data_IF_062535057886
#
_entry.id   IF_062535057886
#
_cell.length_a   1.000
_cell.length_b   1.000
_cell.length_c   1.000
_cell.angle_alpha   90.00
_cell.angle_beta   90.00
_cell.angle_gamma   90.00
#
_symmetry.space_group_name_H-M   'P 1'
#
loop_
_entity.id
_entity.type
_entity.pdbx_description
1 polymer ?
#
# COMPACT_ATOMS: atom_id res chain seq x y z
N UNK A 1 -70.10 47.88 -67.20
CA UNK A 1 -69.92 47.13 -68.13
C UNK A 1 -67.72 47.40 -68.13
N UNK A 2 -67.38 47.42 -66.90
CA UNK A 2 -66.07 48.00 -66.00
C UNK A 2 -66.16 47.35 -65.10
N UNK A 3 -65.19 46.92 -64.49
CA UNK A 3 -64.53 46.39 -63.16
C UNK A 3 -64.18 45.05 -63.03
N UNK A 4 -63.73 44.45 -63.86
CA UNK A 4 -63.05 43.12 -63.66
C UNK A 4 -61.79 42.18 -63.89
N UNK A 5 -61.40 43.66 -64.63
CA UNK A 5 -59.80 43.37 -65.09
C UNK A 5 -58.60 44.32 -64.87
N UNK A 6 -58.74 45.10 -63.41
CA UNK A 6 -57.15 45.07 -62.91
C UNK A 6 -56.61 44.63 -61.93
N UNK A 7 -57.41 44.04 -61.21
CA UNK A 7 -56.63 42.85 -60.14
C UNK A 7 -55.66 42.08 -60.29
N UNK A 8 -55.74 41.44 -61.51
CA UNK A 8 -55.00 40.13 -61.87
C UNK A 8 -53.50 40.47 -62.45
N UNK A 9 -52.93 41.89 -62.86
CA UNK A 9 -51.99 42.43 -63.01
C UNK A 9 -51.48 42.71 -61.96
N UNK A 10 -52.43 43.59 -61.13
CA UNK A 10 -51.26 43.78 -60.14
C UNK A 10 -51.22 43.13 -58.89
N UNK A 11 -51.59 41.54 -58.98
CA UNK A 11 -51.24 40.37 -58.27
C UNK A 11 -50.03 40.06 -58.90
N UNK A 12 -49.54 39.39 -60.30
CA UNK A 12 -48.70 39.27 -61.09
C UNK A 12 -47.22 40.25 -60.79
N UNK A 13 -47.61 41.99 -60.86
CA UNK A 13 -46.89 42.82 -60.41
C UNK A 13 -46.10 42.22 -58.74
N UNK A 14 -47.02 42.66 -57.99
CA UNK A 14 -46.31 42.13 -56.94
C UNK A 14 -45.92 40.85 -56.45
N UNK A 15 -46.38 39.71 -56.91
CA UNK A 15 -45.62 38.26 -56.92
C UNK A 15 -44.24 38.57 -58.07
N UNK A 16 -44.24 38.88 -58.87
CA UNK A 16 -42.33 39.49 -59.47
C UNK A 16 -41.96 40.16 -58.48
N UNK A 17 -42.13 41.39 -57.71
CA UNK A 17 -41.51 41.88 -56.97
C UNK A 17 -40.89 41.14 -55.19
N UNK A 18 -41.93 40.61 -55.31
CA UNK A 18 -41.72 39.34 -53.96
C UNK A 18 -40.77 38.40 -54.78
N UNK A 19 -40.46 37.82 -55.40
CA UNK A 19 -39.27 37.21 -56.19
C UNK A 19 -37.82 37.31 -56.37
N UNK A 20 -38.28 39.17 -56.86
CA UNK A 20 -37.08 39.62 -56.68
C UNK A 20 -36.32 40.00 -55.32
N UNK A 21 -37.33 40.71 -54.45
CA UNK A 21 -36.70 41.15 -53.12
C UNK A 21 -36.00 39.66 -52.36
N UNK A 22 -36.93 38.58 -52.60
CA UNK A 22 -36.44 37.08 -51.69
C UNK A 22 -34.72 36.99 -52.90
N UNK A 23 -35.26 37.27 -54.04
CA UNK A 23 -33.45 36.96 -54.87
C UNK A 23 -32.60 38.19 -54.59
N UNK A 24 -33.03 39.20 -54.12
CA UNK A 24 -32.30 40.40 -53.55
C UNK A 24 -31.32 40.08 -52.43
N UNK A 25 -32.25 39.33 -51.13
CA UNK A 25 -32.20 38.83 -49.62
C UNK A 25 -31.51 37.51 -49.67
N UNK A 26 -31.52 36.75 -50.91
CA UNK A 26 -30.07 35.43 -51.19
C UNK A 26 -29.48 35.88 -51.84
N UNK A 27 -28.90 36.91 -52.39
CA UNK A 27 -27.83 37.32 -52.95
C UNK A 27 -27.26 38.40 -51.94
N UNK A 28 -27.60 38.99 -50.79
CA UNK A 28 -27.19 39.42 -50.23
C UNK A 28 -27.14 38.56 -48.73
N UNK A 29 -27.66 37.79 -48.40
CA UNK A 29 -27.64 36.25 -47.21
C UNK A 29 -26.20 35.60 -47.61
N UNK A 30 -25.55 35.59 -48.90
CA UNK A 30 -24.56 35.33 -49.40
C UNK A 30 -23.09 36.06 -48.74
N UNK A 31 -23.37 37.01 -48.12
CA UNK A 31 -22.20 37.80 -47.86
C UNK A 31 -21.56 37.79 -46.04
N UNK A 32 -21.94 36.39 -46.01
CA UNK A 32 -21.52 35.96 -44.42
C UNK A 32 -19.90 35.62 -44.52
N UNK A 33 -19.01 37.10 -43.67
CA UNK A 33 -18.04 36.90 -44.01
C UNK A 33 -17.55 35.34 -42.36
N UNK A 34 -17.98 34.17 -42.70
CA UNK A 34 -17.09 33.05 -42.15
C UNK A 34 -15.97 33.22 -43.42
N UNK A 35 -14.52 33.23 -42.52
CA UNK A 35 -13.19 33.40 -43.34
C UNK A 35 -13.34 31.77 -44.39
N UNK A 36 -13.42 31.87 -45.35
CA UNK A 36 -13.67 30.18 -46.24
C UNK A 36 -11.67 30.08 -45.90
N UNK A 37 -11.67 28.93 -45.56
CA UNK A 37 -10.00 28.16 -46.07
C UNK A 37 -9.60 28.93 -47.38
N UNK A 38 -10.67 28.86 -48.66
CA UNK A 38 -9.92 29.03 -49.57
C UNK A 38 -9.36 30.53 -49.56
N UNK A 39 -9.62 31.58 -48.66
CA UNK A 39 -8.72 32.59 -49.13
C UNK A 39 -7.23 32.35 -48.54
N UNK A 40 -6.84 31.29 -47.66
CA UNK A 40 -5.58 31.31 -46.79
C UNK A 40 -4.79 30.09 -47.69
N UNK A 41 -5.77 28.41 -48.01
CA UNK A 41 -5.49 27.37 -48.52
C UNK A 41 -6.00 27.70 -50.23
N UNK A 42 -4.54 27.57 -51.18
CA UNK A 42 -4.73 27.61 -52.53
C UNK A 42 -5.53 26.23 -53.33
N UNK A 43 -6.68 26.34 -54.01
CA UNK A 43 -7.45 25.25 -54.68
C UNK A 43 -6.61 24.08 -55.01
N UNK A 44 -4.87 24.26 -54.89
CA UNK A 44 -4.31 23.27 -55.43
C UNK A 44 -3.34 22.84 -53.77
N UNK A 45 -3.47 22.94 -52.89
CA UNK A 45 -3.39 22.68 -51.40
C UNK A 45 -3.86 20.94 -51.23
N UNK A 46 -2.92 20.00 -51.17
CA UNK A 46 -3.33 18.96 -50.98
C UNK A 46 -2.57 18.76 -49.62
N UNK A 47 -3.63 18.03 -48.62
CA UNK A 47 -3.33 17.93 -46.85
C UNK A 47 -2.16 16.70 -46.34
N UNK A 48 -2.40 16.24 -47.44
CA UNK A 48 -2.14 14.51 -47.17
C UNK A 48 -0.41 14.61 -47.65
N UNK A 49 -0.16 15.67 -48.20
CA UNK A 49 1.04 15.97 -48.68
C UNK A 49 1.85 16.83 -47.60
N UNK A 50 3.30 16.71 -47.39
CA UNK A 50 4.06 17.04 -46.19
C UNK A 50 4.88 18.54 -46.93
N UNK A 51 4.24 19.51 -45.99
CA UNK A 51 5.13 20.72 -46.24
C UNK A 51 6.59 20.74 -46.83
N UNK A 52 6.69 21.64 -48.09
CA UNK A 52 7.94 21.25 -49.04
C UNK A 52 9.57 22.00 -47.76
N UNK A 53 10.09 21.24 -47.63
CA UNK A 53 11.32 21.63 -46.73
C UNK A 53 12.59 22.19 -47.82
N UNK A 54 13.48 22.91 -47.33
CA UNK A 54 14.52 22.68 -48.38
C UNK A 54 15.45 21.43 -49.04
N UNK A 55 15.78 21.63 -50.62
CA UNK A 55 16.57 20.39 -50.77
C UNK A 55 17.34 19.08 -49.81
N UNK A 56 16.93 18.16 -49.26
CA UNK A 56 17.36 17.45 -48.61
C UNK A 56 17.22 17.71 -46.76
N UNK A 57 16.17 18.46 -46.36
CA UNK A 57 16.23 18.88 -45.28
C UNK A 57 14.89 18.51 -45.10
N UNK A 58 14.68 18.03 -43.43
CA UNK A 58 13.36 17.78 -42.96
C UNK A 58 12.61 18.89 -42.01
N UNK A 59 11.02 18.57 -42.51
CA UNK A 59 10.53 19.59 -41.69
C UNK A 59 10.78 19.62 -40.74
N UNK A 60 10.86 20.82 -40.31
CA UNK A 60 11.33 21.13 -38.07
C UNK A 60 9.63 21.22 -37.82
N UNK A 61 9.66 20.68 -36.36
CA UNK A 61 8.26 20.51 -35.65
C UNK A 61 8.68 21.04 -34.39
N UNK A 62 8.64 21.93 -33.59
CA UNK A 62 9.23 22.53 -32.60
C UNK A 62 7.60 22.18 -31.62
N UNK A 63 8.04 21.47 -30.68
CA UNK A 63 7.36 20.61 -29.67
C UNK A 63 7.50 21.28 -28.28
N UNK A 64 6.53 22.23 -27.60
CA UNK A 64 5.78 22.60 -26.38
C UNK A 64 5.09 21.64 -25.50
N UNK A 65 5.45 21.42 -24.13
CA UNK A 65 4.73 21.40 -23.38
C UNK A 65 4.30 22.36 -22.56
N UNK A 66 3.01 22.71 -21.65
CA UNK A 66 2.72 23.09 -20.24
C UNK A 66 1.82 22.34 -19.69
N UNK A 67 2.42 21.76 -18.64
CA UNK A 67 1.91 20.73 -17.93
C UNK A 67 0.65 21.84 -16.95
N UNK A 68 -0.67 21.56 -16.68
CA UNK A 68 -1.34 21.66 -15.89
C UNK A 68 -1.71 21.47 -14.56
N UNK A 69 -1.28 20.18 -14.63
CA UNK A 69 -1.96 19.31 -13.38
C UNK A 69 -1.48 18.03 -13.52
N UNK A 70 -0.86 17.35 -12.49
CA UNK A 70 -1.16 15.42 -12.46
C UNK A 70 -1.99 14.97 -11.60
N UNK A 71 -2.83 14.24 -12.29
CA UNK A 71 -3.83 14.54 -11.77
C UNK A 71 -4.12 12.97 -10.33
N UNK A 72 -3.22 12.16 -10.97
CA UNK A 72 -2.78 10.87 -9.95
C UNK A 72 -1.73 10.18 -10.49
N UNK A 73 -1.13 9.69 -9.52
CA UNK A 73 0.11 8.47 -9.83
C UNK A 73 -0.26 6.90 -9.40
N UNK A 74 -0.92 6.15 -10.33
CA UNK A 74 -1.10 4.73 -10.08
C UNK A 74 -0.10 3.71 -9.75
N UNK A 75 0.49 3.57 -8.86
CA UNK A 75 1.51 2.58 -8.42
C UNK A 75 1.14 1.25 -8.31
N UNK A 76 -0.06 0.44 -8.74
CA UNK A 76 -0.51 -0.52 -8.97
C UNK A 76 -0.45 -0.84 -10.94
N UNK A 77 -1.12 0.24 -11.39
CA UNK A 77 -1.03 -0.22 -12.63
C UNK A 77 0.26 0.67 -13.63
N UNK A 78 1.30 1.21 -12.90
CA UNK A 78 2.67 1.42 -12.96
C UNK A 78 2.30 2.36 -13.95
N UNK A 79 1.41 3.49 -14.28
CA UNK A 79 0.92 4.58 -14.60
C UNK A 79 0.72 6.33 -14.10
N UNK A 80 0.82 7.05 -14.41
CA UNK A 80 0.38 8.88 -14.23
C UNK A 80 -0.21 9.17 -15.03
N UNK A 81 -1.13 10.12 -14.30
CA UNK A 81 -2.08 10.88 -15.67
C UNK A 81 -1.96 12.64 -15.45
N UNK A 82 -1.96 12.59 -16.51
CA UNK A 82 -1.13 14.41 -16.94
C UNK A 82 -2.58 14.85 -17.50
N UNK A 83 -2.73 16.29 -17.45
CA UNK A 83 -3.00 17.38 -17.82
C UNK A 83 -2.56 18.19 -18.62
N UNK A 84 -2.37 18.86 -19.80
CA UNK A 84 -0.96 19.03 -20.26
C UNK A 84 -1.91 20.25 -21.87
N UNK A 85 -1.33 21.05 -22.00
CA UNK A 85 -1.48 22.12 -22.90
C UNK A 85 -0.10 21.62 -24.13
N UNK A 86 -0.62 20.79 -24.91
CA UNK A 86 0.63 20.67 -26.39
C UNK A 86 0.51 21.91 -27.29
N UNK A 87 1.64 22.07 -27.30
CA UNK A 87 1.93 23.14 -28.58
C UNK A 87 2.64 22.35 -29.68
N UNK A 88 2.41 22.59 -30.74
CA UNK A 88 3.19 22.17 -31.66
C UNK A 88 3.29 23.42 -33.05
N UNK A 89 4.52 23.44 -33.62
CA UNK A 89 5.16 24.43 -34.34
C UNK A 89 5.99 24.26 -35.67
N UNK A 90 5.48 25.18 -36.58
CA UNK A 90 6.61 24.30 -38.15
C UNK A 90 5.80 25.45 -38.95
N UNK A 91 6.84 25.55 -40.28
CA UNK A 91 6.32 26.88 -41.24
C UNK A 91 5.85 25.82 -42.58
N UNK A 92 4.82 26.16 -42.56
CA UNK A 92 4.06 25.79 -43.89
C UNK A 92 4.09 26.86 -45.17
N UNK A 93 5.03 26.67 -46.36
CA UNK A 93 5.57 27.59 -47.22
C UNK A 93 4.15 27.81 -48.14
N UNK A 94 3.29 26.72 -47.92
CA UNK A 94 2.35 26.28 -49.22
C UNK A 94 1.31 27.73 -49.02
N UNK A 95 0.69 28.07 -47.69
CA UNK A 95 -0.26 28.94 -46.96
C UNK A 95 -0.20 30.37 -47.74
N UNK A 96 -1.30 30.92 -48.38
CA UNK A 96 -1.01 32.02 -49.00
C UNK A 96 -1.77 33.20 -47.64
N UNK A 97 -0.65 34.15 -47.41
CA UNK A 97 -1.07 35.19 -45.85
C UNK A 97 -1.68 36.32 -46.64
N UNK A 98 -2.98 36.71 -47.04
CA UNK A 98 -2.72 38.19 -47.90
C UNK A 98 -3.06 39.08 -46.63
N UNK A 99 -2.75 40.16 -46.54
CA UNK A 99 -2.54 41.08 -45.27
C UNK A 99 -3.44 41.60 -44.85
N UNK A 100 -5.04 41.24 -45.32
CA UNK A 100 -6.42 41.64 -44.71
C UNK A 100 -7.20 40.26 -44.09
N UNK A 101 -5.81 39.49 -43.25
CA UNK A 101 -6.75 38.43 -42.51
C UNK A 101 -5.97 38.55 -40.92
N UNK A 102 -4.92 39.55 -40.93
CA UNK A 102 -4.39 40.08 -39.40
C UNK A 102 -5.13 41.37 -39.42
N UNK A 103 -5.12 41.69 -37.73
CA UNK A 103 -5.63 42.62 -37.23
C UNK A 103 -5.08 44.20 -37.53
N UNK A 104 -5.10 44.93 -37.38
CA UNK A 104 -4.12 46.23 -37.51
C UNK A 104 -3.27 46.27 -36.61
N UNK A 105 -1.46 45.77 -36.48
CA UNK A 105 -1.14 45.95 -35.25
C UNK A 105 -0.62 44.65 -34.95
N UNK A 106 -0.92 43.43 -35.47
CA UNK A 106 -1.26 41.68 -34.63
C UNK A 106 -0.43 41.33 -36.27
N UNK A 107 0.32 40.33 -35.91
CA UNK A 107 1.30 39.48 -36.66
C UNK A 107 0.66 38.17 -36.98
N UNK A 108 -0.74 37.65 -36.14
CA UNK A 108 -0.85 36.56 -36.11
C UNK A 108 -2.48 36.44 -36.47
N UNK A 109 -3.16 36.03 -36.78
CA UNK A 109 -4.53 35.45 -36.40
C UNK A 109 -4.77 34.13 -35.91
N UNK A 110 -5.75 33.82 -34.98
CA UNK A 110 -5.91 32.26 -34.17
C UNK A 110 -7.40 32.32 -34.92
N UNK A 111 -7.16 30.61 -35.44
CA UNK A 111 -8.77 30.14 -36.12
C UNK A 111 -8.89 28.65 -35.73
N UNK A 112 -10.21 28.60 -35.49
CA UNK A 112 -11.28 27.86 -34.73
C UNK A 112 -10.35 26.47 -35.39
N UNK A 113 -10.66 25.45 -34.58
CA UNK A 113 -10.07 23.45 -35.10
C UNK A 113 -10.71 23.51 -36.22
N UNK A 114 -11.92 23.40 -36.79
CA UNK A 114 -12.42 23.18 -37.99
C UNK A 114 -11.18 23.51 -39.37
N UNK A 115 -10.42 24.43 -39.40
CA UNK A 115 -9.68 24.76 -39.88
C UNK A 115 -8.16 24.13 -40.24
N UNK A 116 -8.36 23.16 -39.04
CA UNK A 116 -7.13 22.24 -39.00
C UNK A 116 -6.97 20.84 -39.81
N UNK A 117 -9.22 20.86 -39.66
CA UNK A 117 -8.99 19.66 -40.88
C UNK A 117 -8.56 19.62 -42.25
N UNK A 118 -8.90 21.07 -42.71
CA UNK A 118 -7.79 21.30 -44.31
C UNK A 118 -6.81 20.74 -44.51
N UNK A 119 -5.81 21.24 -43.01
CA UNK A 119 -4.36 21.93 -43.50
C UNK A 119 -3.49 20.12 -43.30
N UNK A 120 -2.24 20.22 -43.51
CA UNK A 120 -1.20 19.07 -42.93
C UNK A 120 -1.43 18.79 -41.48
N UNK A 121 -1.11 17.73 -41.40
CA UNK A 121 -1.34 18.07 -40.00
C UNK A 121 0.28 16.80 -39.46
N UNK A 122 1.10 16.72 -38.78
CA UNK A 122 2.15 16.39 -38.05
C UNK A 122 1.47 15.06 -37.53
N UNK A 123 2.14 13.94 -37.24
CA UNK A 123 1.20 13.00 -36.46
C UNK A 123 2.61 12.55 -35.12
N UNK A 124 3.15 13.41 -34.00
CA UNK A 124 3.82 13.67 -33.02
C UNK A 124 2.60 12.66 -32.03
N UNK A 125 3.14 11.20 -31.43
CA UNK A 125 2.42 10.28 -30.66
C UNK A 125 3.08 10.25 -29.27
N UNK A 126 2.49 9.55 -28.47
CA UNK A 126 3.29 9.44 -26.88
C UNK A 126 3.37 7.87 -26.68
N UNK A 127 4.75 7.10 -27.12
CA UNK A 127 5.07 6.13 -27.38
C UNK A 127 4.21 4.80 -26.02
N UNK A 128 4.32 5.65 -25.10
CA UNK A 128 4.31 5.01 -23.47
C UNK A 128 2.53 5.21 -22.80
N UNK A 129 2.41 6.04 -23.88
CA UNK A 129 0.61 6.32 -23.28
C UNK A 129 -0.16 5.17 -23.96
N UNK A 130 -0.94 4.60 -22.39
CA UNK A 130 -1.87 3.68 -22.85
C UNK A 130 -3.00 4.33 -23.59
N UNK A 131 -3.82 5.79 -23.02
CA UNK A 131 -4.54 6.81 -22.95
C UNK A 131 -3.83 7.86 -23.71
N UNK A 132 -4.06 8.73 -24.57
CA UNK A 132 -4.11 10.70 -24.75
C UNK A 132 -5.04 10.77 -26.00
N UNK A 133 -5.96 11.45 -24.84
CA UNK A 133 -6.79 11.92 -25.46
C UNK A 133 -7.23 14.00 -25.80
N UNK A 134 -7.59 14.80 -26.65
CA UNK A 134 -7.53 15.88 -26.87
C UNK A 134 -8.81 16.12 -25.81
N UNK A 135 -8.99 16.98 -24.84
CA UNK A 135 -9.88 17.35 -23.88
C UNK A 135 -11.31 18.15 -24.94
N UNK A 136 -12.48 17.81 -24.56
CA UNK A 136 -13.51 18.13 -25.04
C UNK A 136 -14.89 18.70 -24.22
N UNK A 137 -15.07 19.85 -24.36
CA UNK A 137 -16.60 20.21 -24.18
C UNK A 137 -17.77 19.91 -25.18
N UNK A 138 -17.42 21.24 -25.72
CA UNK A 138 -18.92 21.68 -26.85
C UNK A 138 -17.79 21.20 -28.09
N UNK A 139 -16.71 21.74 -28.46
CA UNK A 139 -15.75 21.04 -29.18
C UNK A 139 -14.30 21.03 -28.82
N UNK A 140 -13.66 20.48 -29.53
CA UNK A 140 -11.72 20.18 -28.64
C UNK A 140 -11.72 21.52 -28.49
N UNK A 141 -10.91 21.16 -27.63
CA UNK A 141 -9.96 22.58 -26.90
C UNK A 141 -8.67 22.90 -27.38
N UNK A 142 -8.67 22.70 -28.74
CA UNK A 142 -7.68 23.22 -30.02
C UNK A 142 -8.12 24.58 -30.56
N UNK A 143 -6.56 24.71 -30.93
CA UNK A 143 -6.66 25.96 -31.95
C UNK A 143 -5.49 25.84 -32.57
N UNK A 144 -5.73 26.70 -34.16
CA UNK A 144 -4.57 27.03 -35.09
C UNK A 144 -4.33 28.69 -35.00
N UNK A 145 -3.23 28.71 -34.76
CA UNK A 145 -2.89 29.92 -34.72
C UNK A 145 -1.57 29.98 -36.14
N UNK A 146 -2.18 31.18 -37.21
CA UNK A 146 -1.32 31.29 -38.24
C UNK A 146 -0.50 32.61 -37.93
N UNK A 147 0.85 32.90 -38.53
CA UNK A 147 1.45 33.98 -38.26
C UNK A 147 2.11 34.27 -39.66
N UNK A 148 2.06 35.47 -39.84
CA UNK A 148 2.43 36.41 -41.15
C UNK A 148 3.88 35.92 -41.89
N UNK A 149 4.42 35.57 -41.23
CA UNK A 149 5.86 34.31 -42.00
C UNK A 149 5.57 33.16 -41.88
N UNK A 150 4.22 32.66 -42.30
CA UNK A 150 3.95 31.42 -42.33
C UNK A 150 4.47 30.26 -41.64
N UNK A 151 4.53 30.46 -40.37
CA UNK A 151 4.54 29.73 -39.50
C UNK A 151 3.14 29.14 -39.33
N UNK A 152 2.78 28.18 -39.11
CA UNK A 152 1.82 27.66 -38.15
C UNK A 152 1.99 27.05 -36.73
N UNK A 153 1.23 27.35 -35.82
CA UNK A 153 0.83 26.60 -34.16
C UNK A 153 -0.05 26.14 -34.10
N UNK A 154 -0.17 24.99 -34.01
CA UNK A 154 -1.51 24.04 -33.82
C UNK A 154 -1.18 24.21 -31.71
N UNK A 155 -2.08 24.24 -31.44
CA UNK A 155 -2.13 24.33 -29.71
C UNK A 155 -3.32 23.04 -29.07
N UNK A 156 -3.25 22.49 -28.29
CA UNK A 156 -4.09 21.61 -27.61
C UNK A 156 -3.82 21.17 -26.11
N UNK A 157 -5.17 21.32 -25.42
CA UNK A 157 -5.09 20.66 -24.25
C UNK A 157 -5.46 18.96 -23.87
N UNK A 158 -4.38 18.37 -23.97
CA UNK A 158 -4.90 17.16 -23.81
C UNK A 158 -4.65 16.22 -22.25
N UNK A 159 -5.27 15.43 -22.29
CA UNK A 159 -5.22 13.94 -21.11
C UNK A 159 -4.47 12.88 -21.49
N UNK A 160 -3.84 12.52 -20.95
CA UNK A 160 -2.70 11.03 -21.30
C UNK A 160 -2.67 10.74 -19.98
N UNK A 161 -2.97 9.27 -19.85
CA UNK A 161 -2.08 8.18 -19.20
C UNK A 161 -1.04 8.05 -19.37
N UNK A 162 0.01 8.28 -18.79
CA UNK A 162 1.51 7.64 -19.40
C UNK A 162 1.85 6.64 -18.62
N UNK A 163 2.51 5.29 -19.14
CA UNK A 163 2.86 4.28 -18.47
C UNK A 163 4.54 4.08 -18.35
N UNK A 164 4.87 4.18 -16.67
CA UNK A 164 6.16 4.70 -16.30
C UNK A 164 6.39 3.40 -15.10
N UNK A 165 7.32 2.84 -15.24
CA UNK A 165 7.95 1.38 -14.50
C UNK A 165 8.72 1.95 -13.21
N UNK A 166 8.05 1.58 -12.21
CA UNK A 166 8.56 2.55 -11.26
C UNK A 166 9.32 1.31 -10.49
N UNK A 167 9.96 1.50 -9.64
CA UNK A 167 11.08 1.02 -8.52
C UNK A 167 10.78 1.47 -6.94
N UNK A 168 10.20 0.22 -6.43
CA UNK A 168 9.51 0.69 -5.12
C UNK A 168 11.47 0.21 -4.04
N UNK A 169 12.06 -0.63 -3.74
CA UNK A 169 13.10 -1.05 -3.57
C UNK A 169 13.42 -0.21 -1.92
N UNK A 170 13.25 1.08 -2.34
CA UNK A 170 13.19 1.94 -1.20
C UNK A 170 11.95 2.56 -0.67
N UNK A 171 11.17 2.69 -1.01
CA UNK A 171 9.92 2.75 -0.62
C UNK A 171 9.80 2.93 1.14
N UNK A 172 9.44 4.13 1.83
CA UNK A 172 8.78 5.07 0.88
C UNK A 172 9.83 6.37 0.88
N UNK A 173 10.99 6.29 0.85
CA UNK A 173 11.84 6.68 0.79
C UNK A 173 12.26 6.84 -1.37
N UNK A 174 10.97 6.53 -2.10
CA UNK A 174 11.48 6.27 -3.57
C UNK A 174 11.39 7.15 -4.27
N UNK A 175 12.46 7.50 -5.34
CA UNK A 175 12.31 8.63 -6.33
C UNK A 175 11.90 8.12 -7.39
N UNK A 176 11.44 8.37 -8.27
CA UNK A 176 10.39 7.68 -9.54
C UNK A 176 10.87 8.79 -11.01
N UNK A 177 11.67 7.94 -11.75
CA UNK A 177 11.99 8.99 -13.09
C UNK A 177 10.85 8.65 -13.90
N UNK A 178 10.23 8.79 -14.57
CA UNK A 178 9.24 8.78 -15.21
C UNK A 178 9.24 9.38 -16.57
N UNK A 179 10.00 8.71 -17.59
CA UNK A 179 9.64 9.49 -18.52
C UNK A 179 8.64 9.40 -19.78
N UNK A 180 8.89 10.16 -21.00
CA UNK A 180 7.31 10.82 -21.51
C UNK A 180 8.55 10.83 -23.03
N UNK A 181 8.11 9.37 -23.76
CA UNK A 181 8.63 9.47 -25.39
C UNK A 181 7.77 10.30 -26.29
N UNK A 182 8.23 11.12 -26.90
CA UNK A 182 6.63 12.05 -27.92
C UNK A 182 7.72 11.14 -29.57
N UNK A 183 7.09 10.91 -30.03
CA UNK A 183 8.29 10.96 -31.73
C UNK A 183 7.02 10.83 -32.74
N UNK A 184 7.37 10.50 -34.11
CA UNK A 184 6.63 10.84 -35.30
C UNK A 184 5.70 9.38 -35.65
N UNK A 185 4.96 9.48 -36.02
CA UNK A 185 4.23 7.99 -36.25
C UNK A 185 4.39 7.00 -37.53
N UNK A 186 4.51 8.46 -39.05
CA UNK A 186 5.08 7.97 -40.40
C UNK A 186 6.21 8.45 -40.70
N UNK A 187 6.86 9.52 -39.87
CA UNK A 187 7.69 9.86 -40.96
C UNK A 187 9.10 9.60 -39.98
N UNK A 188 10.40 9.62 -40.82
CA UNK A 188 11.68 9.32 -40.45
C UNK A 188 12.67 10.50 -40.21
N UNK A 189 13.54 10.16 -39.65
CA UNK A 189 14.25 11.85 -38.94
C UNK A 189 14.95 12.63 -40.36
N UNK A 190 14.91 12.13 -41.34
CA UNK A 190 15.06 12.26 -42.79
C UNK A 190 14.22 13.31 -43.44
N UNK A 191 12.69 13.09 -42.70
CA UNK A 191 11.29 13.96 -43.31
C UNK A 191 10.65 14.79 -42.09
N UNK A 192 10.96 14.52 -40.86
CA UNK A 192 10.24 15.02 -40.15
C UNK A 192 11.32 14.89 -38.42
N UNK A 193 12.14 16.05 -38.39
CA UNK A 193 12.42 15.93 -37.14
C UNK A 193 11.76 17.04 -35.81
N UNK A 194 11.46 16.88 -34.40
CA UNK A 194 11.30 16.91 -33.82
C UNK A 194 11.80 17.52 -32.91
N UNK A 195 11.68 18.74 -32.32
CA UNK A 195 12.88 20.15 -31.64
C UNK A 195 12.09 20.10 -30.07
N UNK A 196 12.46 20.68 -29.33
CA UNK A 196 12.33 21.60 -28.25
C UNK A 196 12.48 23.13 -28.71
N UNK A 197 10.80 23.29 -28.28
CA UNK A 197 10.74 25.16 -28.74
C UNK A 197 11.60 25.62 -27.46
N UNK A 198 11.25 26.91 -27.52
CA UNK A 198 12.36 27.74 -26.63
C UNK A 198 11.36 27.48 -24.72
N UNK A 199 10.56 27.36 -24.69
CA UNK A 199 9.83 27.04 -23.44
C UNK A 199 10.24 25.92 -22.93
N UNK A 200 10.31 25.05 -23.95
CA UNK A 200 10.30 22.98 -23.76
C UNK A 200 9.11 22.36 -23.12
N UNK A 201 9.29 22.27 -21.85
CA UNK A 201 8.75 22.35 -20.67
C UNK A 201 8.71 22.61 -19.59
N UNK A 202 7.28 23.53 -19.49
CA UNK A 202 7.10 24.45 -18.55
C UNK A 202 6.02 23.74 -17.78
N UNK A 203 6.05 24.12 -16.23
CA UNK A 203 4.66 23.44 -15.07
C UNK A 203 4.75 24.62 -14.70
N UNK A 204 3.06 24.26 -14.17
CA UNK A 204 1.99 25.34 -13.12
C UNK A 204 2.79 24.86 -12.16
N UNK A 205 3.48 26.56 -12.00
CA UNK A 205 4.13 26.58 -10.02
C UNK A 205 2.95 26.69 -8.93
N UNK A 206 1.61 26.32 -9.43
CA UNK A 206 0.39 26.34 -8.13
C UNK A 206 0.35 24.42 -8.44
N UNK A 207 0.63 23.99 -9.49
CA UNK A 207 0.98 22.54 -9.10
C UNK A 207 1.73 21.59 -7.78
N UNK A 208 0.36 21.37 -6.77
CA UNK A 208 0.70 20.35 -5.47
C UNK A 208 0.69 18.88 -5.75
N UNK A 209 1.15 17.86 -5.30
CA UNK A 209 0.36 16.74 -5.71
C UNK A 209 0.62 16.24 -3.95
N UNK A 210 -0.61 15.31 -3.75
CA UNK A 210 -0.69 15.20 -2.13
C UNK A 210 0.54 13.95 -1.38
N UNK A 211 0.83 13.14 -2.07
CA UNK A 211 1.90 12.19 -1.88
C UNK A 211 3.29 12.15 -2.39
N UNK A 212 3.23 13.20 -3.41
CA UNK A 212 5.01 13.45 -4.10
C UNK A 212 4.95 14.29 -4.02
N UNK A 213 6.14 15.02 -4.75
CA UNK A 213 6.74 16.47 -5.23
C UNK A 213 7.38 16.29 -6.53
N UNK A 214 7.18 17.30 -7.27
CA UNK A 214 7.69 17.56 -8.92
C UNK A 214 9.44 17.47 -8.77
N UNK A 215 10.55 17.05 -9.23
CA UNK A 215 11.70 17.35 -8.91
C UNK A 215 11.85 18.49 -9.52
N UNK A 216 12.71 19.30 -9.41
CA UNK A 216 12.72 20.62 -10.71
C UNK A 216 14.61 20.23 -11.16
N UNK A 217 15.27 21.03 -12.04
CA UNK A 217 14.70 20.96 -13.57
C UNK A 217 14.29 19.63 -14.01
N UNK A 218 13.00 19.45 -14.73
CA UNK A 218 12.91 18.09 -15.73
C UNK A 218 13.75 18.04 -16.90
N UNK A 219 14.62 16.48 -16.83
CA UNK A 219 15.44 16.61 -17.77
C UNK A 219 14.84 16.35 -19.21
N UNK A 220 15.55 16.94 -20.38
CA UNK A 220 14.92 17.57 -21.44
C UNK A 220 15.98 16.83 -22.37
N UNK A 221 15.71 15.81 -23.16
CA UNK A 221 16.51 15.52 -24.36
C UNK A 221 15.73 15.14 -25.68
N UNK A 222 16.73 15.85 -27.05
CA UNK A 222 16.14 15.51 -27.73
C UNK A 222 17.33 14.22 -28.52
N UNK A 223 16.78 12.76 -29.23
CA UNK A 223 17.55 11.86 -29.40
C UNK A 223 16.94 11.29 -30.36
N UNK A 224 17.91 10.61 -31.35
CA UNK A 224 17.50 9.62 -32.56
C UNK A 224 17.16 8.33 -31.92
N UNK A 225 16.25 7.66 -32.65
CA UNK A 225 16.21 6.01 -32.34
C UNK A 225 16.26 5.40 -33.58
N UNK A 226 16.54 4.00 -34.19
CA UNK A 226 16.17 3.27 -34.84
C UNK A 226 14.71 2.54 -34.42
N UNK A 227 13.82 2.09 -35.10
CA UNK A 227 12.72 1.63 -35.17
C UNK A 227 13.04 0.25 -35.79
N UNK A 228 13.11 -1.34 -34.98
CA UNK A 228 12.76 -2.49 -35.66
C UNK A 228 11.83 -2.63 -36.34
N UNK A 229 10.54 -2.02 -35.93
CA UNK A 229 9.24 -2.28 -36.65
C UNK A 229 8.92 -1.70 -37.31
N UNK A 230 9.93 -0.26 -38.09
CA UNK A 230 9.68 0.58 -38.68
C UNK A 230 10.95 0.76 -39.99
N UNK A 231 11.77 -0.11 -39.63
CA UNK A 231 13.62 0.09 -40.35
C UNK A 231 14.07 1.29 -41.00
N UNK A 232 13.89 1.96 -40.08
CA UNK A 232 13.98 3.08 -40.31
C UNK A 232 14.96 4.07 -38.59
N UNK A 233 15.49 5.21 -39.06
CA UNK A 233 15.69 6.12 -37.59
C UNK A 233 14.34 7.01 -37.77
N UNK A 234 13.96 7.31 -36.09
CA UNK A 234 12.69 8.35 -35.86
C UNK A 234 13.56 9.29 -35.18
N UNK A 235 13.05 10.38 -35.06
CA UNK A 235 13.44 11.83 -34.07
C UNK A 235 12.46 11.53 -33.36
N UNK A 236 13.06 11.71 -32.04
CA UNK A 236 12.34 11.32 -30.57
C UNK A 236 12.55 12.74 -29.81
N UNK A 237 11.51 13.02 -28.98
CA UNK A 237 11.97 13.83 -27.54
C UNK A 237 11.54 12.85 -26.59
N UNK A 238 12.29 13.28 -25.33
CA UNK A 238 12.34 12.61 -24.31
C UNK A 238 12.08 13.81 -22.78
N UNK A 239 10.97 13.80 -21.51
CA UNK A 239 10.84 14.61 -20.80
C UNK A 239 10.99 13.13 -19.86
N UNK A 240 11.63 13.89 -18.70
CA UNK A 240 11.68 12.88 -17.49
C UNK A 240 11.11 13.61 -16.61
N UNK A 241 9.88 12.84 -15.85
CA UNK A 241 9.24 13.05 -14.43
C UNK A 241 10.14 12.58 -13.60
N UNK A 242 10.53 13.49 -12.47
CA UNK A 242 11.15 13.27 -11.00
C UNK A 242 10.16 12.92 -10.51
N UNK A 243 9.61 11.98 -9.96
CA UNK A 243 8.17 12.05 -8.83
C UNK A 243 9.27 11.47 -7.43
N UNK A 244 9.16 12.54 -6.08
CA UNK A 244 10.05 12.49 -5.06
C UNK A 244 8.76 12.12 -4.30
N UNK A 245 8.48 11.30 -3.32
CA UNK A 245 7.68 10.75 -2.43
C UNK A 245 7.67 11.46 -1.12
N UNK A 246 6.65 11.86 -0.60
CA UNK A 246 6.85 12.68 0.98
C UNK A 246 6.51 11.44 2.11
N UNK A 247 7.64 11.98 2.21
CA UNK A 247 7.95 11.17 3.65
C UNK A 247 6.84 10.83 5.22
N UNK A 248 6.83 12.20 5.24
CA UNK A 248 5.83 12.77 6.39
C UNK A 248 4.78 11.69 7.19
N UNK A 249 3.59 11.02 6.12
CA UNK A 249 2.72 10.71 6.53
C UNK A 249 2.86 9.26 6.89
N UNK A 250 4.29 8.63 6.42
CA UNK A 250 4.46 7.04 7.05
C UNK A 250 5.55 7.28 8.16
N UNK A 251 6.15 8.63 8.27
CA UNK A 251 6.74 8.65 9.89
C UNK A 251 5.59 8.65 10.60
N UNK A 252 4.92 9.51 10.64
CA UNK A 252 3.63 9.09 11.91
C UNK A 252 2.57 8.11 12.03
N UNK A 253 2.65 7.43 10.50
CA UNK A 253 1.48 5.89 11.00
C UNK A 253 2.10 4.95 10.92
N UNK A 254 3.63 5.01 10.48
CA UNK A 254 3.89 3.61 10.47
C UNK A 254 5.35 3.51 11.49
N UNK A 255 6.42 4.19 11.45
CA UNK A 255 7.30 4.05 11.67
C UNK A 255 7.51 4.46 13.14
N UNK A 256 6.82 5.51 13.78
CA UNK A 256 6.15 6.28 15.10
C UNK A 256 5.37 4.53 16.44
N UNK A 257 4.64 4.31 15.34
CA UNK A 257 3.51 3.52 16.31
C UNK A 257 4.46 2.22 16.24
N UNK A 258 4.78 1.59 15.37
CA UNK A 258 5.46 -0.13 15.62
C UNK A 258 6.68 0.62 16.31
N UNK A 259 7.84 1.46 16.18
CA UNK A 259 8.84 1.77 17.17
C UNK A 259 8.20 1.78 18.76
N UNK A 260 6.85 2.43 19.13
CA UNK A 260 6.29 2.37 20.19
C UNK A 260 6.18 1.05 20.67
N UNK A 261 5.38 0.04 19.68
CA UNK A 261 4.75 -1.34 20.01
C UNK A 261 6.51 -1.83 20.48
N UNK A 262 7.36 -1.93 19.32
CA UNK A 262 8.41 -2.33 20.70
C UNK A 262 9.17 -1.58 21.20
N UNK A 263 8.90 -0.40 21.98
CA UNK A 263 8.82 0.09 23.64
C UNK A 263 7.91 -0.34 24.13
N UNK A 264 6.99 -0.75 23.94
CA UNK A 264 5.94 -1.60 24.84
C UNK A 264 6.71 -2.66 25.03
N UNK A 265 6.98 -3.85 24.14
CA UNK A 265 6.97 -5.21 24.21
C UNK A 265 7.83 -4.84 25.26
N UNK A 266 9.19 -4.31 25.68
CA UNK A 266 10.51 -4.37 26.80
C UNK A 266 9.83 -4.01 28.39
N UNK A 267 8.97 -3.26 28.30
CA UNK A 267 8.06 -2.46 29.20
C UNK A 267 7.59 -4.28 30.27
N UNK A 268 7.54 -5.30 29.43
CA UNK A 268 7.19 -6.50 29.92
C UNK A 268 8.24 -6.98 30.91
N UNK A 269 9.82 -6.86 30.43
CA UNK A 269 10.97 -7.17 31.61
C UNK A 269 11.02 -6.19 32.77
N UNK A 270 10.21 -4.87 33.46
CA UNK A 270 9.97 -4.40 34.16
C UNK A 270 8.74 -4.62 35.37
N UNK A 271 8.00 -5.80 35.10
CA UNK A 271 6.82 -6.20 35.48
C UNK A 271 7.16 -7.37 36.77
N UNK A 272 7.02 -7.29 37.84
CA UNK A 272 7.53 -8.83 38.15
C UNK A 272 6.85 -10.32 37.65
N UNK A 273 7.63 -11.03 37.92
CA UNK A 273 7.61 -12.56 37.24
C UNK A 273 5.62 -13.23 38.05
N UNK A 274 5.29 -12.73 38.81
CA UNK A 274 4.04 -12.63 39.70
C UNK A 274 2.94 -12.66 39.02
N UNK A 275 3.31 -11.82 38.00
CA UNK A 275 2.36 -10.92 36.78
C UNK A 275 2.90 -11.90 35.23
N UNK A 276 2.59 -13.31 35.49
CA UNK A 276 2.25 -14.23 34.24
C UNK A 276 1.35 -13.46 33.19
N UNK A 277 0.44 -13.56 33.35
CA UNK A 277 -0.91 -13.49 32.46
C UNK A 277 -0.59 -11.81 31.44
N UNK A 278 -0.20 -11.27 32.77
CA UNK A 278 0.07 -9.38 32.35
C UNK A 278 1.21 -9.33 31.06
N UNK A 279 2.48 -10.17 31.27
CA UNK A 279 3.55 -10.13 30.35
C UNK A 279 3.40 -11.24 29.57
N UNK A 280 2.38 -12.10 29.45
CA UNK A 280 2.34 -12.92 28.00
C UNK A 280 1.08 -12.04 26.90
N UNK A 281 0.27 -11.63 27.67
CA UNK A 281 -0.87 -10.87 26.91
C UNK A 281 -0.15 -9.74 26.52
N UNK A 282 0.68 -8.59 27.13
CA UNK A 282 1.40 -7.52 26.75
C UNK A 282 1.85 -8.38 25.41
N UNK A 283 2.97 -9.28 25.51
CA UNK A 283 3.71 -9.38 24.28
C UNK A 283 3.26 -9.80 23.11
N UNK A 284 1.63 -10.88 23.51
CA UNK A 284 1.58 -11.39 22.39
C UNK A 284 0.01 -10.37 21.64
N UNK A 285 0.14 -9.23 22.45
CA UNK A 285 -0.59 -8.42 21.97
C UNK A 285 0.35 -7.33 20.91
N UNK A 286 1.27 -7.09 21.52
CA UNK A 286 2.09 -6.55 20.65
C UNK A 286 2.61 -6.60 19.36
N UNK A 287 2.91 -8.53 19.38
CA UNK A 287 2.87 -9.06 18.32
C UNK A 287 1.51 -9.19 17.50
N UNK A 288 0.38 -9.01 17.45
CA UNK A 288 -0.89 -9.02 17.01
C UNK A 288 -0.63 -7.65 16.44
N UNK A 289 -0.47 -6.58 16.14
CA UNK A 289 -0.49 -5.16 16.81
C UNK A 289 0.49 -4.98 15.32
N UNK A 290 1.26 -5.65 15.40
CA UNK A 290 2.79 -5.46 14.33
C UNK A 290 2.00 -5.71 13.23
N UNK A 291 1.90 -7.42 13.24
CA UNK A 291 0.84 -7.80 12.20
C UNK A 291 -0.15 -7.27 11.36
N UNK A 292 -1.18 -6.74 12.26
CA UNK A 292 -2.33 -6.10 12.16
C UNK A 292 -2.28 -4.86 11.08
N UNK A 293 -0.70 -3.93 12.10
CA UNK A 293 0.09 -2.84 11.22
C UNK A 293 0.64 -3.64 9.76
N UNK A 294 0.90 -4.49 9.65
CA UNK A 294 1.46 -4.95 8.60
C UNK A 294 0.86 -5.24 7.02
N UNK A 295 -0.27 -5.74 7.33
CA UNK A 295 -1.44 -6.25 6.62
C UNK A 295 -2.75 -4.92 6.64
N UNK A 296 -2.31 -4.03 7.57
CA UNK A 296 -3.11 -3.06 7.45
C UNK A 296 -2.69 -1.52 6.03
N UNK A 297 -1.86 -1.78 5.87
CA UNK A 297 -1.01 -0.90 4.94
C UNK A 297 -1.64 -0.93 3.80
N UNK A 298 -2.53 0.00 3.33
CA UNK A 298 -3.27 -0.48 2.45
C UNK A 298 -2.89 -0.01 1.00
N UNK A 299 -1.75 1.16 0.83
CA UNK A 299 -0.92 1.77 -0.22
C UNK A 299 0.02 1.70 -0.53
N UNK A 300 0.75 0.31 -0.20
CA UNK A 300 1.52 -0.49 -0.43
C UNK A 300 1.38 -0.81 -2.11
N UNK A 301 2.53 -0.95 -2.67
CA UNK A 301 2.79 -1.33 -4.21
C UNK A 301 2.48 -2.65 -3.98
N UNK A 302 1.86 -3.76 -4.37
CA UNK A 302 2.26 -5.13 -4.70
C UNK A 302 2.99 -5.60 -5.07
N UNK A 303 4.55 -5.28 -4.78
CA UNK A 303 5.65 -6.14 -5.76
C UNK A 303 6.02 -6.88 -4.85
N UNK A 304 6.60 -8.07 -6.17
CA UNK A 304 6.96 -9.52 -5.41
C UNK A 304 8.54 -9.15 -4.91
N UNK A 305 9.10 -8.07 -4.57
CA UNK A 305 10.47 -8.00 -3.87
C UNK A 305 10.22 -7.03 -2.14
N UNK A 306 11.28 -7.42 -1.95
CA UNK A 306 11.37 -6.75 -0.25
C UNK A 306 11.41 -5.76 -0.48
N UNK A 307 10.64 -4.63 0.49
CA UNK A 307 10.89 -3.07 0.61
C UNK A 307 11.30 -2.90 1.45
N UNK A 308 12.45 -1.81 1.51
CA UNK A 308 12.62 -0.98 2.74
C UNK A 308 11.92 -0.64 3.80
N UNK A 309 10.56 -0.30 3.70
CA UNK A 309 9.56 -0.65 4.72
C UNK A 309 9.67 -2.09 5.06
N UNK A 310 9.13 -3.13 4.41
CA UNK A 310 9.04 -4.51 5.06
C UNK A 310 10.31 -5.07 6.11
N UNK A 311 11.83 -4.34 5.42
CA UNK A 311 12.76 -4.95 6.52
C UNK A 311 12.77 -3.95 7.33
N UNK A 312 11.89 -2.84 7.88
CA UNK A 312 11.72 -2.21 9.17
C UNK A 312 10.54 -2.88 9.67
N UNK A 313 9.62 -3.65 8.82
CA UNK A 313 8.66 -4.14 9.42
C UNK A 313 8.33 -5.53 10.50
N UNK A 314 9.64 -6.50 9.64
CA UNK A 314 10.68 -7.19 9.73
C UNK A 314 11.09 -7.22 11.02
N UNK A 315 11.96 -6.47 11.09
CA UNK A 315 13.05 -6.22 12.24
C UNK A 315 12.37 -6.16 13.40
N UNK A 316 11.03 -5.06 13.69
CA UNK A 316 10.33 -4.53 14.56
C UNK A 316 9.57 -6.06 15.44
N UNK A 317 9.29 -7.02 14.32
CA UNK A 317 8.51 -8.37 14.35
C UNK A 317 9.51 -9.08 15.00
N UNK A 318 10.40 -9.13 14.54
CA UNK A 318 11.31 -10.06 15.28
C UNK A 318 12.27 -9.47 16.90
N UNK A 319 12.47 -8.22 16.92
CA UNK A 319 12.23 -7.91 18.34
C UNK A 319 11.36 -8.05 19.52
N UNK A 320 10.46 -8.08 19.15
CA UNK A 320 8.92 -8.68 19.65
C UNK A 320 9.14 -10.19 19.66
N UNK A 321 9.39 -10.39 19.00
CA UNK A 321 9.15 -12.11 19.09
C UNK A 321 10.20 -12.50 20.19
N UNK A 322 11.68 -11.69 19.93
CA UNK A 322 12.60 -12.45 20.95
C UNK A 322 12.20 -12.08 22.37
N UNK A 323 11.93 -10.71 22.52
CA UNK A 323 11.03 -10.86 24.07
C UNK A 323 9.91 -11.71 24.26
N UNK A 324 9.31 -12.19 23.23
CA UNK A 324 8.54 -13.16 23.84
C UNK A 324 8.92 -14.55 24.11
N UNK A 325 10.67 -15.00 23.82
CA UNK A 325 11.27 -16.38 23.55
C UNK A 325 12.08 -16.07 24.97
N UNK A 326 12.79 -15.10 24.72
CA UNK A 326 13.25 -14.27 26.14
C UNK A 326 12.06 -14.74 27.73
N UNK A 327 10.63 -14.19 27.60
CA UNK A 327 9.81 -14.78 28.46
C UNK A 327 9.33 -16.10 28.57
N UNK A 328 9.39 -16.84 27.79
CA UNK A 328 9.93 -18.53 28.08
C UNK A 328 10.72 -19.08 28.07
N UNK A 329 11.67 -18.49 28.48
CA UNK A 329 12.95 -19.14 28.33
C UNK A 329 13.33 -18.92 30.38
N UNK A 330 12.95 -17.54 30.51
CA UNK A 330 12.98 -17.07 31.91
C UNK A 330 11.94 -18.40 32.73
N UNK A 331 10.80 -18.28 32.23
CA UNK A 331 9.69 -18.76 32.81
C UNK A 331 9.90 -20.37 32.90
N UNK A 332 10.91 -21.25 32.19
CA UNK A 332 10.89 -21.98 32.27
C UNK A 332 12.03 -22.88 33.16
N UNK A 333 12.96 -21.51 33.36
CA UNK A 333 14.32 -21.74 34.30
C UNK A 333 13.84 -21.62 35.50
N UNK A 334 12.95 -20.69 35.55
CA UNK A 334 11.87 -20.23 37.31
C UNK A 334 11.20 -21.70 37.41
N UNK A 335 10.36 -22.20 36.45
CA UNK A 335 9.48 -23.69 36.82
C UNK A 335 10.89 -24.79 37.40
N UNK A 336 11.52 -24.87 36.82
CA UNK A 336 13.24 -25.95 37.13
C UNK A 336 13.21 -25.31 38.35
N UNK A 337 13.35 -24.14 39.12
CA UNK A 337 14.30 -23.49 40.22
C UNK A 337 13.45 -23.85 41.17
N UNK A 338 12.07 -23.65 41.09
CA UNK A 338 11.08 -24.00 41.73
C UNK A 338 10.79 -25.66 42.08
N UNK A 339 11.03 -26.24 40.97
CA UNK A 339 11.07 -28.08 41.57
C UNK A 339 11.98 -28.47 42.30
N UNK A 340 13.43 -27.79 41.86
CA UNK A 340 14.71 -27.82 42.79
C UNK A 340 14.67 -26.94 44.39
N UNK A 341 13.96 -26.31 44.71
CA UNK A 341 13.48 -26.02 46.08
C UNK A 341 12.78 -26.69 46.83
N UNK A 342 11.35 -27.29 46.03
CA UNK A 342 10.95 -28.44 46.34
C UNK A 342 11.06 -29.52 47.11
N UNK A 343 12.22 -30.59 45.94
CA UNK A 343 13.22 -31.85 46.42
C UNK A 343 13.99 -30.80 47.74
N UNK A 344 15.08 -30.02 47.61
CA UNK A 344 15.96 -29.23 48.77
C UNK A 344 14.64 -29.63 50.04
N UNK A 345 13.86 -28.91 50.04
CA UNK A 345 12.81 -29.10 51.31
C UNK A 345 12.51 -30.01 51.68
N UNK A 346 11.91 -30.90 50.52
CA UNK A 346 11.74 -32.67 50.83
C UNK A 346 12.71 -33.55 51.65
N UNK A 347 13.78 -33.17 51.33
CA UNK A 347 15.07 -33.64 51.70
C UNK A 347 15.92 -33.03 53.14
N UNK A 348 15.28 -32.21 53.15
CA UNK A 348 15.65 -31.66 54.89
C UNK A 348 15.13 -32.27 55.73
N UNK A 349 15.12 -33.16 56.42
CA UNK A 349 14.78 -33.87 57.68
C UNK A 349 13.75 -33.12 58.62
N UNK A 350 12.77 -32.95 58.77
CA UNK A 350 11.65 -32.30 59.76
C UNK A 350 12.48 -32.31 60.80
N UNK A 351 13.36 -31.69 61.31
CA UNK A 351 13.91 -31.46 62.89
C UNK A 351 12.43 -30.99 63.54
N UNK A 352 11.64 -31.50 63.85
CA UNK A 352 10.88 -31.89 64.78
C UNK A 352 11.37 -31.27 66.41
N UNK A 353 11.43 -30.14 66.29
CA UNK A 353 11.74 -29.30 68.06
C UNK A 353 10.61 -29.85 68.63
N UNK A 354 10.43 -31.16 68.95
CA UNK A 354 9.77 -31.41 70.22
C UNK A 354 10.36 -30.61 71.40
N UNK A 355 9.30 -30.15 72.55
CA UNK A 355 9.62 -29.45 73.66
C UNK A 355 9.56 -27.82 73.14
N UNK A 356 7.69 -27.09 73.70
CA UNK A 356 7.19 -27.59 74.94
C UNK A 356 5.35 -27.34 74.22
N UNK A 357 5.08 -27.50 75.19
CA UNK A 357 2.83 -27.59 75.06
C UNK A 357 2.37 -27.65 73.90
N UNK A 358 1.99 -28.68 73.66
CA UNK A 358 0.30 -28.53 73.64
C UNK A 358 -0.50 -28.27 72.38
N UNK A 359 -1.11 -29.54 71.82
CA UNK A 359 -2.31 -29.09 71.05
C UNK A 359 -2.17 -29.40 69.44
N UNK A 360 -2.24 -30.45 68.84
CA UNK A 360 -1.91 -30.30 67.68
C UNK A 360 -3.73 -30.86 66.89
N UNK A 361 -4.15 -29.71 66.57
CA UNK A 361 -5.78 -30.26 66.34
C UNK A 361 -5.53 -30.73 64.38
N UNK A 362 -5.63 -31.81 64.35
CA UNK A 362 -5.28 -32.40 62.76
C UNK A 362 -6.61 -32.88 63.01
N UNK A 363 -7.92 -31.86 61.80
CA UNK A 363 -9.06 -31.94 61.20
C UNK A 363 -9.23 -33.28 60.52
N UNK A 364 -9.52 -34.47 60.87
CA UNK A 364 -10.06 -35.43 59.36
C UNK A 364 -11.38 -35.57 59.10
N UNK A 365 -11.92 -35.65 58.24
CA UNK A 365 -13.00 -35.56 57.54
C UNK A 365 -13.42 -37.32 56.68
N UNK A 366 -14.34 -37.78 57.12
CA UNK A 366 -15.00 -39.07 56.98
C UNK A 366 -16.43 -39.36 55.81
N UNK A 367 -16.76 -39.91 55.66
CA UNK A 367 -17.76 -40.27 54.77
C UNK A 367 -18.95 -40.93 55.30
N UNK A 368 -19.63 -40.50 56.26
CA UNK A 368 -20.90 -40.84 56.85
C UNK A 368 -22.12 -41.72 56.05
N UNK A 369 -21.62 -42.71 54.81
CA UNK A 369 -22.40 -43.30 54.50
C UNK A 369 -23.61 -42.67 53.20
N UNK A 370 -23.72 -43.40 52.22
CA UNK A 370 -24.97 -42.70 50.97
C UNK A 370 -26.01 -43.44 51.09
N UNK A 371 -27.39 -42.85 51.08
CA UNK A 371 -28.20 -43.65 50.44
C UNK A 371 -28.56 -43.35 49.39
N UNK A 372 -29.58 -43.61 48.67
CA UNK A 372 -30.20 -44.22 47.00
C UNK A 372 -31.00 -42.53 47.10
N UNK A 373 -30.28 -41.44 46.57
CA UNK A 373 -30.98 -40.01 46.52
C UNK A 373 -29.88 -38.51 46.98
N UNK A 374 -29.60 -38.66 45.60
CA UNK A 374 -28.28 -37.68 45.60
C UNK A 374 -27.91 -36.20 47.00
N UNK A 375 -26.80 -36.45 47.74
CA UNK A 375 -26.64 -35.74 48.81
C UNK A 375 -25.68 -36.05 49.78
N UNK A 376 -24.34 -35.40 49.90
CA UNK A 376 -23.26 -35.95 50.60
C UNK A 376 -23.32 -34.74 51.72
N UNK A 377 -23.42 -35.24 53.23
CA UNK A 377 -23.81 -34.33 54.53
C UNK A 377 -22.72 -34.85 55.29
N UNK A 378 -21.74 -33.76 55.05
CA UNK A 378 -20.59 -33.62 56.17
C UNK A 378 -20.69 -33.98 57.91
N UNK A 379 -20.24 -34.57 58.51
CA UNK A 379 -20.22 -34.24 60.23
C UNK A 379 -18.68 -33.90 60.86
N UNK A 380 -18.64 -33.30 61.47
CA UNK A 380 -17.55 -33.17 62.92
C UNK A 380 -17.85 -33.89 63.58
N UNK A 381 -16.25 -34.57 64.06
CA UNK A 381 -16.02 -35.41 65.06
C UNK A 381 -14.84 -35.21 65.91
N UNK A 382 -15.12 -34.87 67.00
CA UNK A 382 -13.82 -34.87 67.81
C UNK A 382 -13.28 -36.12 68.51
N UNK A 383 -12.37 -36.73 68.52
CA UNK A 383 -11.68 -37.78 69.31
C UNK A 383 -10.64 -37.43 70.24
N UNK A 384 -10.97 -37.38 71.35
CA UNK A 384 -10.05 -37.14 72.60
C UNK A 384 -9.69 -38.66 73.03
N UNK A 385 -8.40 -38.78 72.93
CA UNK A 385 -7.43 -39.83 73.68
C UNK A 385 -7.56 -39.45 75.10
N UNK A 386 -8.02 -40.37 75.69
CA UNK A 386 -7.49 -40.64 77.01
C UNK A 386 -7.86 -42.26 77.79
N UNK A 387 -7.43 -42.79 78.38
CA UNK A 387 -7.72 -44.49 78.83
C UNK A 387 -7.28 -44.38 80.06
N UNK A 388 -7.64 -45.00 81.29
CA UNK A 388 -7.15 -46.27 82.40
C UNK A 388 -8.00 -46.67 83.01
N UNK A 389 -7.85 -47.56 83.61
CA UNK A 389 -8.37 -48.52 84.28
C UNK A 389 -9.57 -49.27 84.77
N UNK A 390 -9.32 -50.49 84.81
CA UNK A 390 -10.04 -51.67 85.44
C UNK A 390 -11.62 -52.01 85.51
N UNK A 391 -11.50 -52.91 84.68
CA UNK A 391 -13.06 -54.12 85.45
C UNK A 391 -12.78 -55.17 84.41
N UNK A 392 -13.20 -56.50 85.27
CA UNK A 392 -13.02 -57.99 84.99
C UNK A 392 -13.89 -58.32 85.98
N UNK A 393 -14.46 -59.64 85.73
CA UNK A 393 -14.56 -60.56 84.59
C UNK A 393 -15.74 -61.47 84.32
N UNK A 394 -16.13 -62.50 83.41
CA UNK A 394 -16.73 -63.37 83.07
C UNK A 394 -18.53 -62.89 82.56
N UNK A 395 -19.38 -63.67 81.96
CA UNK A 395 -19.01 -65.04 81.67
C UNK A 395 -19.55 -64.96 79.99
N UNK A 396 -19.29 -66.01 78.93
CA UNK A 396 -19.75 -66.35 77.77
C UNK A 396 -20.81 -67.31 77.81
N UNK A 397 -21.27 -68.01 76.74
CA UNK A 397 -21.86 -68.05 75.23
C UNK A 397 -22.84 -68.39 75.31
N UNK A 398 -23.53 -68.51 73.69
CA UNK A 398 -23.72 -69.06 72.81
C UNK A 398 -24.50 -68.64 71.55
N UNK A 399 -24.09 -69.29 70.34
CA UNK A 399 -24.59 -69.39 69.11
C UNK A 399 -25.32 -71.06 69.18
N UNK A 400 -26.54 -71.38 68.55
CA UNK A 400 -27.30 -70.91 67.42
C UNK A 400 -28.86 -70.53 67.75
N UNK A 401 -29.80 -70.46 66.42
CA UNK A 401 -29.52 -70.59 64.69
C UNK A 401 -30.47 -71.45 64.76
N UNK A 402 -31.45 -71.37 63.85
CA UNK A 402 -32.65 -71.93 63.23
C UNK A 402 -33.26 -70.71 62.27
N UNK A 403 -33.86 -70.92 61.46
CA UNK A 403 -33.68 -71.75 60.21
C UNK A 403 -35.55 -71.35 59.16
N UNK A 404 -34.98 -71.92 58.18
CA UNK A 404 -36.23 -71.38 56.75
C UNK A 404 -35.95 -70.24 56.16
N UNK A 405 -35.77 -69.93 55.18
CA UNK A 405 -35.97 -70.33 53.76
C UNK A 405 -37.30 -69.99 52.87
N UNK A 406 -37.28 -69.33 52.16
CA UNK A 406 -36.57 -69.32 50.47
C UNK A 406 -37.25 -69.00 49.57
N UNK A 407 -37.21 -68.21 48.43
CA UNK A 407 -35.86 -67.78 47.86
C UNK A 407 -35.95 -66.62 46.95
N UNK A 408 -35.25 -65.94 46.32
CA UNK A 408 -35.49 -65.14 44.95
C UNK A 408 -33.78 -65.23 43.75
N UNK A 409 -34.19 -65.33 42.64
CA UNK A 409 -33.02 -65.33 41.79
C UNK A 409 -32.11 -64.19 41.51
N UNK A 410 -30.77 -64.29 41.10
CA UNK A 410 -30.45 -62.80 40.40
C UNK A 410 -30.03 -62.98 39.02
N UNK A 411 -30.15 -61.14 38.60
CA UNK A 411 -29.91 -61.42 37.45
C UNK A 411 -28.58 -61.12 36.80
N UNK A 412 -27.67 -61.60 36.19
CA UNK A 412 -26.21 -61.81 35.53
C UNK A 412 -25.98 -59.95 35.32
N UNK A 413 -24.89 -59.84 35.47
CA UNK A 413 -24.21 -58.25 34.44
C UNK A 413 -22.70 -59.07 34.41
N UNK A 414 -22.38 -58.21 33.00
CA UNK A 414 -21.19 -58.27 33.12
C UNK A 414 -19.86 -58.11 33.63
N UNK A 415 -18.46 -58.77 33.95
CA UNK A 415 -17.63 -58.52 33.99
C UNK A 415 -16.54 -57.41 33.02
N UNK A 416 -16.69 -56.17 33.01
CA UNK A 416 -15.61 -55.42 32.26
C UNK A 416 -14.58 -55.05 33.39
N UNK A 417 -13.04 -55.12 32.94
CA UNK A 417 -12.26 -55.02 34.12
C UNK A 417 -12.03 -53.43 34.17
N UNK A 418 -11.42 -52.70 35.27
CA UNK A 418 -11.12 -50.99 35.41
C UNK A 418 -9.69 -51.02 34.31
N UNK A 419 -9.92 -49.35 34.19
CA UNK A 419 -9.03 -49.50 32.83
C UNK A 419 -7.44 -49.16 33.49
N UNK A 420 -6.61 -49.28 32.24
CA UNK A 420 -5.39 -50.23 32.05
C UNK A 420 -4.54 -48.94 32.27
N UNK A 421 -3.86 -48.59 32.96
CA UNK A 421 -2.79 -47.25 33.15
C UNK A 421 -2.04 -47.40 31.75
N UNK A 422 -1.96 -45.87 31.02
CA UNK A 422 -1.66 -45.39 30.03
C UNK A 422 -0.14 -45.49 30.18
N UNK A 423 0.54 -46.02 29.22
CA UNK A 423 2.31 -46.12 29.26
C UNK A 423 2.65 -44.78 28.98
N UNK A 424 3.43 -44.36 29.28
CA UNK A 424 4.52 -42.93 28.71
C UNK A 424 4.55 -43.03 27.18
N UNK A 425 4.21 -42.14 26.37
CA UNK A 425 4.40 -42.12 25.06
C UNK A 425 6.14 -41.74 25.12
N UNK A 426 6.83 -42.23 23.79
CA UNK A 426 8.04 -42.10 23.00
C UNK A 426 8.77 -40.77 23.67
N UNK A 427 9.75 -41.17 24.73
CA UNK A 427 10.96 -40.24 24.50
C UNK A 427 12.04 -39.58 23.20
N UNK A 428 11.78 -38.69 23.10
CA UNK A 428 12.91 -37.91 22.15
C UNK A 428 14.19 -37.68 22.98
N UNK A 429 15.07 -37.90 22.27
CA UNK A 429 16.61 -37.68 22.60
C UNK A 429 17.29 -36.57 23.67
N UNK A 430 17.33 -37.29 25.27
CA UNK A 430 18.03 -36.07 25.77
C UNK A 430 19.15 -35.60 25.72
N UNK A 431 19.76 -35.75 24.33
CA UNK A 431 21.21 -35.52 24.40
C UNK A 431 21.82 -34.12 23.84
N UNK A 432 21.14 -32.88 24.26
CA UNK A 432 21.34 -31.63 24.24
C UNK A 432 21.21 -30.83 25.12
N UNK A 433 20.86 -31.71 26.45
CA UNK A 433 20.51 -30.93 27.32
C UNK A 433 21.71 -31.03 28.46
N UNK A 434 22.51 -32.09 28.42
CA UNK A 434 23.70 -32.44 29.10
C UNK A 434 25.25 -31.71 29.22
N UNK A 435 25.22 -30.16 27.87
CA UNK A 435 26.03 -29.27 27.83
C UNK A 435 26.15 -28.59 28.57
N UNK A 436 24.85 -27.80 29.54
CA UNK A 436 24.15 -27.06 29.70
C UNK A 436 24.05 -26.99 31.87
N UNK A 437 24.24 -28.65 31.96
CA UNK A 437 24.45 -28.91 33.18
C UNK A 437 25.51 -29.10 34.38
N UNK A 438 26.56 -27.93 33.67
CA UNK A 438 28.17 -28.25 34.32
C UNK A 438 27.82 -26.83 35.09
N UNK A 439 27.02 -26.16 35.75
CA UNK A 439 27.10 -24.94 36.45
C UNK A 439 26.58 -25.72 38.01
N UNK A 440 26.92 -24.96 38.91
CA UNK A 440 26.41 -25.31 40.47
C UNK A 440 25.29 -25.02 40.91
N UNK A 441 24.67 -25.76 42.20
CA UNK A 441 23.21 -25.47 42.17
C UNK A 441 22.96 -24.18 43.21
N UNK A 442 24.43 -23.51 43.52
CA UNK A 442 24.41 -22.30 43.87
C UNK A 442 24.44 -20.84 42.70
N UNK A 443 24.77 -21.48 41.59
CA UNK A 443 24.74 -20.62 40.41
C UNK A 443 23.63 -20.24 39.73
N UNK A 444 22.70 -21.12 39.61
CA UNK A 444 21.66 -21.25 39.30
C UNK A 444 20.37 -20.10 39.65
N UNK A 445 20.73 -20.31 40.85
CA UNK A 445 20.00 -19.30 41.88
C UNK A 445 20.04 -17.62 41.46
N UNK A 446 21.15 -17.54 40.43
CA UNK A 446 21.20 -15.28 40.44
C UNK A 446 20.81 -15.61 38.48
N UNK A 447 21.31 -16.67 38.24
CA UNK A 447 21.00 -16.72 36.56
C UNK A 447 19.14 -16.08 35.58
N UNK A 448 18.11 -16.12 36.23
CA UNK A 448 17.11 -15.52 35.59
C UNK A 448 16.65 -14.33 36.23
N UNK A 449 17.43 -13.95 37.20
CA UNK A 449 17.19 -12.49 37.51
C UNK A 449 18.80 -11.71 36.82
N UNK A 450 19.75 -12.18 36.54
CA UNK A 450 20.81 -11.76 35.76
C UNK A 450 20.02 -11.55 34.34
N UNK A 451 19.52 -12.35 33.81
CA UNK A 451 18.70 -12.36 32.22
C UNK A 451 17.53 -11.26 32.27
N UNK A 452 17.05 -11.22 33.47
CA UNK A 452 15.37 -10.17 33.57
C UNK A 452 16.19 -8.83 33.65
N UNK A 453 17.61 -8.82 34.06
CA UNK A 453 18.49 -7.81 34.30
C UNK A 453 19.62 -7.04 33.00
N UNK A 454 20.11 -7.78 32.44
CA UNK A 454 20.69 -8.03 30.87
C UNK A 454 19.39 -7.59 30.14
N UNK A 455 18.40 -8.30 29.56
CA UNK A 455 17.46 -7.94 28.78
C UNK A 455 17.21 -6.57 28.93
N UNK A 456 16.89 -5.81 29.81
CA UNK A 456 16.50 -4.48 29.70
C UNK A 456 17.67 -3.37 29.22
N UNK A 457 18.63 -4.40 29.42
CA UNK A 457 19.86 -2.93 28.40
C UNK A 457 20.05 -3.49 27.29
N UNK A 458 20.17 -4.92 27.09
CA UNK A 458 20.32 -5.49 25.81
C UNK A 458 19.57 -5.24 24.73
N UNK A 459 18.23 -5.40 25.19
CA UNK A 459 16.97 -5.20 23.77
C UNK A 459 16.72 -3.60 23.64
N UNK A 460 16.55 -2.62 24.48
CA UNK A 460 17.17 -1.34 23.92
C UNK A 460 18.40 -0.93 22.91
N UNK A 461 19.53 -1.37 23.56
CA UNK A 461 20.59 -1.07 22.97
C UNK A 461 21.15 -1.37 21.36
N UNK A 462 19.94 -3.28 20.98
CA UNK A 462 20.39 -3.43 19.93
C UNK A 462 19.35 -2.89 19.18
N UNK A 463 18.41 -2.39 19.88
CA UNK A 463 16.99 -1.60 18.86
C UNK A 463 17.45 -0.51 18.83
N UNK A 464 18.24 0.73 19.41
CA UNK A 464 18.83 1.84 19.16
C UNK A 464 19.91 1.47 17.69
N UNK A 465 20.80 0.48 18.57
CA UNK A 465 22.03 0.25 17.43
C UNK A 465 21.20 -0.29 15.69
N UNK A 466 19.79 -0.68 15.52
CA UNK A 466 19.37 -0.97 14.46
C UNK A 466 18.60 0.27 13.85
N UNK A 467 17.89 1.06 14.70
CA UNK A 467 17.20 2.71 14.26
C UNK A 467 18.90 3.33 13.84
N UNK A 468 19.80 3.63 14.59
CA UNK A 468 21.11 4.19 13.91
C UNK A 468 21.66 3.51 12.95
N UNK A 469 21.80 2.44 12.22
CA UNK A 469 22.33 1.72 11.06
C UNK A 469 21.31 1.96 9.90
N UNK A 470 19.37 1.72 9.80
CA UNK A 470 19.02 1.78 8.90
C UNK A 470 18.56 2.72 8.91
N UNK A 471 18.37 4.01 9.53
CA UNK A 471 18.08 5.21 8.46
C UNK A 471 19.38 5.95 7.98
N UNK A 472 20.58 6.14 8.27
CA UNK A 472 21.91 6.42 7.46
C UNK A 472 21.97 5.31 5.93
N UNK A 473 21.29 4.30 6.20
CA UNK A 473 21.48 3.29 4.78
C UNK A 473 20.89 3.69 4.16
N UNK A 474 19.37 4.16 4.32
CA UNK A 474 17.96 3.94 3.74
C UNK A 474 18.21 5.59 2.68
N UNK A 475 18.49 6.64 3.68
CA UNK A 475 19.08 7.66 3.23
C UNK A 475 20.47 7.78 2.17
N UNK A 476 21.24 7.77 2.79
CA UNK A 476 22.35 7.41 1.93
C UNK A 476 22.18 6.69 -0.08
N UNK A 477 21.21 5.64 0.36
CA UNK A 477 20.53 4.80 -0.70
C UNK A 477 19.66 5.91 -1.49
N UNK A 478 18.84 6.19 -0.92
CA UNK A 478 17.60 7.52 -1.21
C UNK A 478 18.42 8.60 -2.04
N UNK A 479 18.78 9.23 -1.66
CA UNK A 479 19.38 10.69 -1.85
C UNK A 479 20.83 10.88 -3.16
N UNK A 480 21.77 9.31 -2.74
CA UNK A 480 22.77 9.21 -3.35
C UNK A 480 24.13 10.54 -3.90
N UNK A 481 24.68 9.96 -2.28
CA UNK A 481 26.04 10.65 -2.25
C UNK A 481 26.83 9.74 -2.14
#
# INVERSE_FOLDING_TARGET
MWSAGLDDAMVLAWASLLTLTMWIAETQSKKNYSIRPEVVLPDHYVKEIQPPAAPGQPVQLFFDIHIVDINSINVEDMDFRVDMFVRQQWTEPRLHMPDAIFEDGEDYVTLPPEFFDNLWQPDPYIINSKVSEIAMLTHQFSSVTLYRNRTVRYSARMHAIIACQMEFKLYPMDIQLCPVYIESFSYNDRKLRLRWGEDGVSVNPALKLLQYNVGTPLELRETGGYRMEKDGNFSRLVVFFRFERQIGHHLIQTFAPSSLVVLLSWCGFWLGLDAIPGRVTLLVTCMLTLVTMFTGLKDIPPVAYVKALDVWMAACMLFVFAALVEFVVVKVLHVQHQAEQREQRGSLPLRISAVEKGELYSQAWEVAGAFPGGGARWRKVAVSSSGSAAGSPRVGPRVPGSGSQDADSPPHVLLLPPPRHAAPAATAPAAWTDRLGAAGPGEQRQLWREIDRMSRLVFPALFIMFVLCYWPILLLRAYGV
#
